data_IF_359491078054
#
_entry.id   IF_359491078054
#
_cell.length_a   1.000
_cell.length_b   1.000
_cell.length_c   1.000
_cell.angle_alpha   90.00
_cell.angle_beta   90.00
_cell.angle_gamma   90.00
#
_symmetry.space_group_name_H-M   'P 1'
#
loop_
_entity.id
_entity.type
_entity.pdbx_description
1 polymer ?
#
# COMPACT_ATOMS: atom_id res chain seq x y z
N UNK A 1 -37.15 10.81 -10.14
CA UNK A 1 -37.37 10.81 -11.89
C UNK A 1 -38.76 11.25 -11.78
N UNK A 2 -39.21 12.28 -12.44
CA UNK A 2 -40.32 12.89 -12.43
C UNK A 2 -40.62 14.01 -13.76
N UNK A 3 -42.46 13.28 -14.08
CA UNK A 3 -43.08 14.27 -14.97
C UNK A 3 -43.66 15.07 -14.61
N UNK A 4 -43.79 16.19 -14.96
CA UNK A 4 -44.65 17.46 -14.14
C UNK A 4 -45.38 18.22 -15.34
N UNK A 5 -46.54 18.62 -15.54
CA UNK A 5 -47.38 19.48 -16.00
C UNK A 5 -47.62 20.88 -15.46
N UNK A 6 -47.34 22.16 -15.81
CA UNK A 6 -47.50 23.68 -15.78
C UNK A 6 -49.06 23.86 -16.01
N UNK A 7 -49.52 24.29 -15.02
CA UNK A 7 -50.79 25.01 -15.19
C UNK A 7 -50.88 26.15 -14.54
N UNK A 8 -51.66 27.01 -14.78
CA UNK A 8 -51.96 28.59 -14.06
C UNK A 8 -53.51 28.73 -13.84
N UNK A 9 -53.96 29.18 -12.74
CA UNK A 9 -55.02 29.12 -11.87
C UNK A 9 -55.95 30.63 -12.84
N UNK A 10 -55.25 31.49 -13.44
CA UNK A 10 -54.99 32.55 -14.33
C UNK A 10 -56.04 31.72 -15.99
N UNK A 11 -55.74 30.56 -16.43
CA UNK A 11 -56.52 29.82 -17.20
C UNK A 11 -57.93 29.65 -16.58
N UNK A 12 -58.58 29.77 -15.65
CA UNK A 12 -60.17 29.81 -15.37
C UNK A 12 -60.68 28.40 -15.84
N UNK A 13 -61.58 28.30 -16.70
CA UNK A 13 -62.27 27.60 -17.08
C UNK A 13 -61.37 26.06 -18.55
N UNK A 14 -60.53 27.14 -18.61
CA UNK A 14 -59.50 26.27 -19.59
C UNK A 14 -57.86 25.17 -18.86
N UNK A 15 -57.85 25.61 -17.19
CA UNK A 15 -57.23 25.02 -16.60
C UNK A 15 -57.78 23.03 -16.47
N UNK A 16 -57.01 22.35 -16.73
CA UNK A 16 -57.43 21.00 -16.47
C UNK A 16 -57.88 20.80 -15.34
N UNK A 17 -58.77 19.66 -14.80
CA UNK A 17 -59.30 19.46 -13.46
C UNK A 17 -58.97 18.00 -13.27
N UNK A 18 -59.33 17.03 -14.26
CA UNK A 18 -58.45 15.79 -14.16
C UNK A 18 -57.89 15.34 -15.37
N UNK A 19 -56.81 14.95 -14.85
CA UNK A 19 -55.52 14.21 -16.22
C UNK A 19 -55.43 12.77 -15.57
N UNK A 20 -55.20 12.21 -16.98
CA UNK A 20 -55.09 10.50 -16.74
C UNK A 20 -53.61 10.45 -17.71
N UNK A 21 -53.07 9.87 -17.01
CA UNK A 21 -51.86 9.09 -17.60
C UNK A 21 -51.54 7.68 -18.15
N UNK A 22 -51.29 7.77 -19.47
CA UNK A 22 -51.46 6.47 -19.32
C UNK A 22 -50.72 5.34 -20.56
N UNK A 23 -49.41 4.61 -20.07
CA UNK A 23 -48.57 3.87 -20.82
C UNK A 23 -49.03 2.92 -21.67
N UNK A 24 -48.24 2.42 -22.80
CA UNK A 24 -47.97 1.50 -23.84
C UNK A 24 -46.94 1.25 -24.58
N UNK A 25 -46.43 -0.40 -25.08
CA UNK A 25 -45.63 -0.17 -25.82
C UNK A 25 -45.45 0.80 -27.53
N UNK A 26 -46.85 0.63 -27.95
CA UNK A 26 -46.53 1.88 -29.42
C UNK A 26 -48.30 2.33 -29.06
N UNK A 27 -47.84 3.46 -29.97
CA UNK A 27 -49.50 4.13 -29.87
C UNK A 27 -50.60 3.57 -30.18
N UNK A 28 -50.68 2.38 -30.77
CA UNK A 28 -51.72 1.85 -31.46
C UNK A 28 -52.37 0.79 -29.90
N UNK A 29 -51.45 0.60 -28.62
CA UNK A 29 -51.79 -0.67 -27.64
C UNK A 29 -51.53 0.02 -26.25
N UNK A 30 -51.23 2.05 -26.01
CA UNK A 30 -51.93 2.25 -25.18
C UNK A 30 -53.43 1.84 -23.89
N UNK A 31 -53.55 1.09 -23.19
CA UNK A 31 -54.08 0.78 -22.52
C UNK A 31 -53.80 0.57 -21.29
N UNK A 32 -52.80 0.47 -20.39
CA UNK A 32 -52.26 0.65 -19.05
C UNK A 32 -52.65 2.09 -18.57
N UNK A 33 -53.54 2.14 -17.51
CA UNK A 33 -53.34 3.43 -16.27
C UNK A 33 -52.32 3.16 -15.60
N UNK A 34 -51.65 4.65 -15.76
CA UNK A 34 -50.01 4.65 -14.72
C UNK A 34 -50.63 5.87 -13.79
N UNK A 35 -51.31 6.58 -13.90
CA UNK A 35 -51.47 7.94 -12.97
C UNK A 35 -53.01 8.36 -13.28
N UNK A 36 -53.99 8.45 -12.18
CA UNK A 36 -54.95 9.85 -12.72
C UNK A 36 -55.00 10.76 -11.31
N UNK A 37 -54.94 12.06 -11.77
CA UNK A 37 -54.34 13.45 -11.30
C UNK A 37 -55.44 14.42 -11.26
N UNK A 38 -56.06 14.60 -9.58
CA UNK A 38 -56.96 15.50 -9.79
C UNK A 38 -56.25 16.77 -9.64
N UNK A 39 -56.53 17.94 -10.66
CA UNK A 39 -55.81 19.00 -10.29
C UNK A 39 -56.23 19.97 -9.55
N UNK A 40 -56.28 20.92 -8.57
CA UNK A 40 -56.98 21.74 -7.62
C UNK A 40 -56.72 23.57 -8.47
N UNK A 41 -57.60 24.21 -8.05
CA UNK A 41 -58.03 25.61 -9.09
C UNK A 41 -56.43 26.62 -8.58
N UNK A 42 -55.96 26.01 -7.29
CA UNK A 42 -54.76 26.88 -6.86
C UNK A 42 -53.43 26.12 -7.24
N UNK A 43 -53.19 25.28 -8.21
CA UNK A 43 -52.41 24.48 -8.92
C UNK A 43 -51.54 25.47 -9.55
N UNK A 44 -50.24 25.20 -9.77
CA UNK A 44 -49.17 25.84 -10.58
C UNK A 44 -48.53 24.62 -11.83
N UNK A 45 -48.17 23.90 -10.43
CA UNK A 45 -47.25 22.74 -10.89
C UNK A 45 -47.82 21.43 -10.41
N UNK A 46 -48.17 20.35 -11.18
CA UNK A 46 -48.77 19.10 -10.83
C UNK A 46 -48.04 18.02 -11.49
N UNK A 47 -47.06 17.35 -10.36
CA UNK A 47 -47.13 15.75 -10.56
C UNK A 47 -47.60 14.78 -11.15
N UNK A 48 -47.32 14.84 -12.48
CA UNK A 48 -48.17 13.76 -13.69
C UNK A 48 -47.69 11.92 -13.02
N UNK A 49 -46.09 11.84 -13.26
CA UNK A 49 -45.42 10.38 -12.72
C UNK A 49 -44.08 10.83 -11.84
N UNK A 50 -44.45 9.82 -11.06
CA UNK A 50 -43.07 9.74 -9.94
C UNK A 50 -42.38 8.85 -9.67
N UNK A 51 -41.25 8.60 -9.69
CA UNK A 51 -40.55 7.33 -9.84
C UNK A 51 -40.97 5.88 -9.85
N UNK A 52 -41.77 6.12 -11.46
CA UNK A 52 -41.98 4.81 -12.25
C UNK A 52 -40.68 3.53 -12.25
N UNK A 53 -41.10 2.70 -11.56
CA UNK A 53 -40.52 1.65 -11.60
C UNK A 53 -40.02 0.65 -13.14
N UNK A 54 -41.27 0.91 -13.77
CA UNK A 54 -40.84 0.33 -15.40
C UNK A 54 -41.02 1.18 -16.55
N UNK A 55 -40.11 0.69 -17.55
CA UNK A 55 -40.10 1.40 -18.58
C UNK A 55 -41.09 1.39 -19.75
N UNK A 56 -42.00 2.73 -19.94
CA UNK A 56 -42.91 2.84 -20.79
C UNK A 56 -42.34 3.87 -21.93
N UNK A 57 -42.15 2.91 -23.46
CA UNK A 57 -41.69 3.57 -24.40
C UNK A 57 -42.85 4.69 -24.75
N UNK A 58 -44.07 4.56 -24.66
CA UNK A 58 -44.94 5.62 -25.06
C UNK A 58 -45.50 5.94 -24.41
N UNK A 59 -45.90 7.26 -23.20
CA UNK A 59 -46.73 7.89 -22.58
C UNK A 59 -48.01 9.00 -22.79
N UNK A 60 -49.36 8.36 -22.71
CA UNK A 60 -50.33 9.48 -23.30
C UNK A 60 -51.00 10.27 -22.46
N UNK A 61 -50.96 11.39 -22.09
CA UNK A 61 -51.58 12.12 -21.27
C UNK A 61 -53.13 12.69 -21.88
N UNK A 62 -54.33 12.16 -20.90
CA UNK A 62 -55.51 12.70 -21.45
C UNK A 62 -55.69 13.69 -20.55
N UNK A 63 -56.49 14.97 -20.95
CA UNK A 63 -57.18 15.33 -19.95
C UNK A 63 -58.55 15.06 -20.29
N UNK A 64 -58.88 14.88 -19.23
CA UNK A 64 -60.40 14.13 -19.19
C UNK A 64 -61.58 14.99 -18.57
N UNK A 65 -61.21 16.23 -17.65
CA UNK A 65 -62.25 17.35 -17.66
C UNK A 65 -61.12 18.67 -17.62
N UNK A 66 -61.72 20.00 -17.05
CA UNK A 66 -61.45 20.92 -17.45
C UNK A 66 -61.91 21.34 -15.82
N UNK A 67 -61.58 22.86 -15.33
CA UNK A 67 -62.18 23.34 -14.03
C UNK A 67 -63.76 24.21 -15.09
N UNK A 68 -64.53 24.43 -14.06
CA UNK A 68 -65.88 24.84 -14.54
C UNK A 68 -66.65 24.09 -15.92
N UNK A 69 -66.25 23.09 -15.77
CA UNK A 69 -67.11 22.28 -17.55
C UNK A 69 -66.53 23.36 -18.48
N UNK A 70 -65.37 23.41 -18.66
CA UNK A 70 -64.49 23.95 -19.70
C UNK A 70 -64.62 23.19 -20.95
N UNK A 71 -64.51 23.26 -22.26
CA UNK A 71 -64.84 22.23 -23.09
C UNK A 71 -63.20 22.41 -24.06
N UNK A 72 -62.35 23.52 -23.68
CA UNK A 72 -60.92 23.11 -24.33
C UNK A 72 -60.13 23.58 -22.64
N UNK A 73 -58.65 23.08 -23.01
CA UNK A 73 -57.53 23.11 -22.55
C UNK A 73 -56.36 24.24 -22.49
N UNK A 74 -55.82 24.55 -21.77
CA UNK A 74 -54.30 25.65 -21.90
C UNK A 74 -53.63 24.77 -20.75
N UNK A 75 -52.47 23.95 -21.36
CA UNK A 75 -51.07 23.51 -20.67
C UNK A 75 -49.80 24.43 -20.69
N UNK A 76 -49.65 25.01 -19.67
CA UNK A 76 -48.49 26.06 -20.12
C UNK A 76 -47.21 25.24 -20.02
N UNK A 77 -46.75 24.21 -20.02
CA UNK A 77 -46.07 23.34 -20.06
C UNK A 77 -45.68 21.78 -19.58
N UNK A 78 -44.55 21.00 -20.00
CA UNK A 78 -44.30 19.77 -19.73
C UNK A 78 -43.18 19.91 -19.22
N UNK A 79 -42.62 19.39 -17.82
CA UNK A 79 -41.04 19.33 -17.42
C UNK A 79 -40.71 18.10 -16.85
N UNK A 80 -39.45 17.50 -17.73
CA UNK A 80 -39.31 15.97 -17.01
C UNK A 80 -37.99 16.51 -16.65
N UNK A 81 -37.85 15.80 -14.94
CA UNK A 81 -37.15 15.83 -14.25
C UNK A 81 -36.17 13.89 -14.23
N UNK A 82 -35.08 13.87 -15.02
CA UNK A 82 -34.48 12.84 -15.20
C UNK A 82 -32.60 13.31 -15.89
N UNK A 83 -31.73 12.10 -15.33
CA UNK A 83 -30.92 11.91 -15.60
C UNK A 83 -30.51 12.72 -16.94
N UNK A 84 -29.73 13.59 -17.33
CA UNK A 84 -29.67 14.30 -18.54
C UNK A 84 -28.90 13.46 -19.61
N UNK A 85 -29.75 13.36 -20.44
CA UNK A 85 -29.00 11.82 -21.68
C UNK A 85 -27.49 12.54 -21.96
N UNK A 86 -26.48 12.02 -21.32
CA UNK A 86 -25.19 12.33 -21.57
C UNK A 86 -24.87 10.88 -22.90
N UNK A 87 -24.69 11.61 -24.47
CA UNK A 87 -24.09 10.95 -25.20
C UNK A 87 -22.64 10.13 -24.66
N UNK A 88 -22.00 10.52 -23.71
CA UNK A 88 -21.36 10.23 -23.02
C UNK A 88 -20.62 8.26 -23.09
N UNK A 89 -21.88 7.80 -22.77
CA UNK A 89 -21.41 5.69 -23.11
C UNK A 89 -20.94 5.70 -24.25
N UNK A 90 -21.64 6.48 -25.49
CA UNK A 90 -21.30 6.30 -27.11
C UNK A 90 -20.14 7.05 -26.93
N UNK A 91 -19.58 8.10 -26.45
CA UNK A 91 -18.07 8.67 -26.80
C UNK A 91 -17.14 8.23 -26.17
N UNK A 92 -17.33 7.69 -24.99
CA UNK A 92 -16.78 6.96 -23.79
C UNK A 92 -15.85 6.38 -24.46
N UNK A 93 -16.12 5.26 -25.25
CA UNK A 93 -15.55 4.28 -25.72
C UNK A 93 -14.38 4.62 -26.64
N UNK A 94 -15.08 5.42 -27.90
CA UNK A 94 -13.91 6.16 -28.78
C UNK A 94 -13.42 6.90 -28.50
N UNK A 95 -13.37 7.53 -27.29
CA UNK A 95 -12.30 8.29 -26.57
C UNK A 95 -11.55 7.61 -26.20
N UNK A 96 -11.60 6.52 -25.25
CA UNK A 96 -11.00 6.06 -24.87
C UNK A 96 -9.93 4.80 -25.69
N UNK A 97 -10.51 4.49 -26.97
CA UNK A 97 -9.85 3.90 -27.67
C UNK A 97 -8.97 4.57 -28.40
N UNK A 98 -9.14 6.00 -28.45
CA UNK A 98 -8.46 6.80 -29.17
C UNK A 98 -6.99 6.88 -28.54
N UNK A 99 -7.29 7.60 -26.99
CA UNK A 99 -6.31 8.11 -25.87
C UNK A 99 -5.45 6.29 -25.68
N UNK A 100 -6.10 5.15 -25.73
CA UNK A 100 -5.49 3.79 -25.45
C UNK A 100 -3.95 3.99 -26.49
N UNK A 101 -4.51 3.93 -27.89
CA UNK A 101 -3.68 3.90 -29.20
C UNK A 101 -2.70 4.58 -29.34
N UNK A 102 -3.06 5.98 -28.74
CA UNK A 102 -2.21 7.24 -28.65
C UNK A 102 -1.14 6.71 -27.36
N UNK A 103 -1.71 6.79 -26.04
CA UNK A 103 -0.63 6.46 -25.08
C UNK A 103 0.19 4.80 -25.50
N UNK A 104 -0.14 3.68 -25.84
CA UNK A 104 0.88 2.55 -25.77
C UNK A 104 2.12 2.89 -27.24
N UNK A 105 1.54 4.22 -27.82
CA UNK A 105 2.40 4.61 -29.20
C UNK A 105 3.52 4.74 -28.56
N UNK A 106 2.87 6.00 -27.54
CA UNK A 106 3.85 6.44 -26.62
C UNK A 106 4.55 6.22 -26.23
N UNK A 107 4.15 5.14 -25.00
CA UNK A 107 4.90 3.58 -24.08
C UNK A 107 5.84 3.69 -25.25
N UNK A 108 5.83 2.72 -25.77
CA UNK A 108 6.58 2.13 -26.92
C UNK A 108 8.09 2.88 -26.71
N UNK A 109 7.55 4.16 -28.02
CA UNK A 109 8.69 5.05 -28.10
C UNK A 109 9.15 5.30 -27.12
N UNK A 110 8.61 5.78 -25.49
CA UNK A 110 9.40 6.04 -24.69
C UNK A 110 10.21 4.70 -24.01
N UNK A 111 9.95 3.85 -24.16
CA UNK A 111 10.60 2.72 -23.89
C UNK A 111 11.62 2.20 -24.41
N UNK A 112 11.54 2.39 -25.67
CA UNK A 112 12.77 1.87 -26.47
C UNK A 112 13.86 2.97 -26.70
N UNK A 113 13.50 4.27 -26.11
CA UNK A 113 14.27 5.15 -25.80
C UNK A 113 15.61 5.16 -24.64
N UNK A 114 14.55 4.71 -23.90
CA UNK A 114 14.98 4.51 -22.29
C UNK A 114 16.04 3.21 -22.42
N UNK A 115 15.98 2.18 -23.01
CA UNK A 115 16.33 1.37 -23.20
C UNK A 115 17.97 1.19 -24.51
N UNK A 116 18.03 2.61 -25.11
CA UNK A 116 18.92 2.76 -26.09
C UNK A 116 20.14 3.76 -25.14
N UNK A 117 19.18 4.32 -24.30
CA UNK A 117 20.00 5.81 -23.33
C UNK A 117 19.31 5.17 -22.46
N UNK A 118 19.97 4.78 -21.34
CA UNK A 118 19.40 4.46 -19.43
C UNK A 118 19.48 6.54 -18.96
N UNK A 119 20.26 7.50 -19.00
CA UNK A 119 20.01 9.03 -18.89
C UNK A 119 18.47 9.44 -19.27
N UNK A 120 18.01 8.62 -20.36
CA UNK A 120 16.81 9.21 -20.64
C UNK A 120 15.67 8.95 -19.59
N UNK A 121 16.19 8.26 -18.69
CA UNK A 121 14.99 7.59 -17.71
C UNK A 121 15.21 8.93 -16.88
N UNK A 122 15.73 9.61 -16.84
CA UNK A 122 15.45 11.06 -15.68
C UNK A 122 14.75 12.31 -16.89
N UNK A 123 14.44 12.20 -17.96
CA UNK A 123 13.73 13.08 -18.53
C UNK A 123 12.53 12.43 -18.76
N UNK A 124 12.01 11.09 -18.73
CA UNK A 124 10.82 10.47 -18.34
C UNK A 124 9.70 11.29 -17.32
N UNK A 125 10.36 11.57 -16.31
CA UNK A 125 9.46 12.29 -15.25
C UNK A 125 8.98 13.87 -15.63
N UNK A 126 9.77 14.69 -16.61
CA UNK A 126 9.05 15.49 -17.00
C UNK A 126 8.04 15.20 -18.12
N UNK A 127 8.19 14.05 -19.04
CA UNK A 127 7.41 14.14 -19.99
C UNK A 127 5.96 13.28 -19.16
N UNK A 128 6.42 12.57 -18.39
CA UNK A 128 5.25 11.37 -17.91
C UNK A 128 4.51 13.16 -16.93
N UNK A 129 4.71 13.88 -16.32
CA UNK A 129 3.96 14.88 -15.61
C UNK A 129 3.34 15.70 -16.40
N UNK A 130 4.52 16.18 -17.66
CA UNK A 130 3.57 17.01 -18.94
C UNK A 130 2.20 16.29 -19.24
N UNK A 131 2.57 14.97 -19.99
CA UNK A 131 1.31 14.10 -19.94
C UNK A 131 0.06 14.62 -19.11
N UNK A 132 0.41 13.60 -17.74
CA UNK A 132 -0.46 13.47 -16.81
C UNK A 132 -1.64 14.70 -16.72
N UNK A 133 -0.55 15.83 -16.58
CA UNK A 133 -0.83 17.47 -16.50
C UNK A 133 -2.07 17.45 -17.83
N UNK A 134 -1.33 17.22 -18.94
CA UNK A 134 -2.28 17.41 -20.22
C UNK A 134 -3.85 16.30 -20.30
N UNK A 135 -3.41 15.43 -19.71
CA UNK A 135 -5.01 14.66 -19.34
C UNK A 135 -6.10 15.14 -18.44
N UNK A 136 -5.06 15.39 -17.12
CA UNK A 136 -6.21 15.76 -16.38
C UNK A 136 -6.61 17.18 -16.67
N UNK A 137 -5.94 18.07 -17.13
CA UNK A 137 -6.53 19.80 -18.19
C UNK A 137 -7.79 18.98 -19.06
N UNK A 138 -7.44 18.07 -19.65
CA UNK A 138 -8.12 17.34 -20.41
C UNK A 138 -9.71 16.77 -19.81
N UNK A 139 -9.66 16.11 -18.75
CA UNK A 139 -10.67 15.85 -17.96
C UNK A 139 -11.62 16.87 -17.86
N UNK A 140 -10.94 17.88 -17.00
CA UNK A 140 -11.45 18.84 -16.15
C UNK A 140 -12.23 19.83 -16.67
N UNK A 141 -11.99 19.59 -18.06
CA UNK A 141 -12.46 21.30 -18.99
C UNK A 141 -13.62 20.11 -19.97
N UNK A 142 -13.53 19.15 -20.47
CA UNK A 142 -14.14 19.00 -21.54
C UNK A 142 -15.26 17.51 -21.14
N UNK A 143 -14.73 16.84 -20.04
CA UNK A 143 -15.52 15.64 -19.56
C UNK A 143 -16.94 16.21 -18.90
N UNK A 144 -18.30 15.22 -18.63
CA UNK A 144 -18.90 16.02 -17.55
C UNK A 144 -19.41 15.54 -16.47
N UNK A 145 -18.53 14.46 -15.68
CA UNK A 145 -18.47 13.66 -14.69
C UNK A 145 -17.14 13.67 -14.26
N UNK A 146 -17.09 13.07 -13.29
CA UNK A 146 -15.85 12.53 -11.97
C UNK A 146 -16.00 11.08 -12.77
N UNK A 147 -16.47 10.43 -12.99
CA UNK A 147 -16.54 9.24 -13.34
C UNK A 147 -16.21 8.82 -15.12
N UNK A 148 -16.39 9.81 -15.41
CA UNK A 148 -15.88 9.98 -16.92
C UNK A 148 -14.46 10.29 -16.76
N UNK A 149 -13.89 11.09 -16.10
CA UNK A 149 -12.48 11.40 -15.90
C UNK A 149 -11.87 10.17 -15.42
N UNK A 150 -12.37 9.63 -14.06
CA UNK A 150 -11.44 8.17 -13.87
C UNK A 150 -11.59 7.35 -15.39
N UNK A 151 -12.47 7.14 -15.35
CA UNK A 151 -12.47 5.82 -17.03
C UNK A 151 -11.09 6.76 -17.59
N UNK A 152 -11.05 7.56 -18.16
CA UNK A 152 -10.03 8.37 -19.14
C UNK A 152 -8.48 7.74 -18.04
N UNK A 153 -8.58 8.53 -16.98
CA UNK A 153 -7.24 8.48 -16.10
C UNK A 153 -6.94 6.96 -16.28
N UNK A 154 -7.71 6.01 -16.07
CA UNK A 154 -7.52 4.23 -16.50
C UNK A 154 -6.98 3.67 -17.11
N UNK A 155 -7.61 4.38 -18.19
CA UNK A 155 -7.18 3.80 -19.56
C UNK A 155 -5.93 4.92 -20.12
N UNK A 156 -5.76 5.95 -19.75
CA UNK A 156 -3.98 6.49 -19.81
C UNK A 156 -3.47 5.82 -18.91
N UNK A 157 -3.30 5.23 -17.42
CA UNK A 157 -2.55 4.24 -16.76
C UNK A 157 -2.14 2.98 -17.59
N UNK A 158 -2.94 2.35 -17.96
CA UNK A 158 -3.30 0.95 -18.09
C UNK A 158 -2.26 0.93 -19.74
N UNK A 159 -2.62 1.87 -20.36
CA UNK A 159 -2.13 2.41 -21.91
C UNK A 159 -0.41 2.86 -22.21
N UNK A 160 -0.25 3.75 -20.78
CA UNK A 160 0.90 4.81 -20.57
C UNK A 160 1.79 4.09 -20.09
N UNK A 161 1.18 4.45 -18.95
CA UNK A 161 2.73 3.96 -17.37
C UNK A 161 2.72 2.60 -17.22
N UNK A 162 1.69 1.46 -17.31
CA UNK A 162 1.83 0.38 -17.06
C UNK A 162 3.48 -0.30 -17.60
N UNK A 163 3.09 -0.09 -18.99
CA UNK A 163 3.98 -0.77 -19.83
C UNK A 163 5.12 0.07 -19.83
N UNK A 164 5.18 1.52 -19.30
CA UNK A 164 6.36 1.95 -19.30
C UNK A 164 6.81 0.96 -17.73
N UNK A 165 6.64 1.21 -16.69
CA UNK A 165 6.63 0.39 -15.66
C UNK A 165 7.12 -0.89 -16.06
N UNK A 166 7.04 -1.84 -17.04
CA UNK A 166 6.96 -2.87 -16.97
C UNK A 166 8.18 -3.20 -17.89
N UNK A 167 8.38 -2.23 -18.42
CA UNK A 167 10.19 -1.77 -19.67
C UNK A 167 10.73 -1.64 -18.33
N UNK A 168 10.59 -0.55 -17.34
CA UNK A 168 11.77 -0.11 -16.74
C UNK A 168 12.32 -1.05 -15.62
N UNK A 169 11.15 -1.52 -15.11
CA UNK A 169 11.56 -2.86 -14.38
C UNK A 169 12.10 -4.51 -14.55
N UNK A 170 12.13 -4.67 -15.92
CA UNK A 170 12.16 -5.88 -16.49
C UNK A 170 14.11 -5.75 -16.49
N UNK A 171 14.80 -6.85 -16.55
CA UNK A 171 15.92 -6.51 -16.86
C UNK A 171 16.21 -6.83 -18.22
N UNK A 172 17.58 -6.04 -18.75
CA UNK A 172 18.13 -5.99 -19.90
C UNK A 172 18.87 -7.50 -20.20
N UNK A 173 19.08 -7.70 -21.14
CA UNK A 173 20.37 -9.27 -21.51
C UNK A 173 21.60 -9.05 -20.52
N UNK A 174 21.61 -7.90 -20.14
CA UNK A 174 22.91 -7.33 -19.09
C UNK A 174 22.32 -8.09 -17.19
N UNK A 175 21.26 -8.68 -17.38
CA UNK A 175 20.51 -8.75 -16.20
C UNK A 175 20.03 -8.07 -15.15
N UNK A 176 20.51 -6.43 -15.59
CA UNK A 176 20.01 -4.99 -15.03
C UNK A 176 19.45 -4.45 -15.49
N UNK A 177 18.06 -4.07 -14.81
CA UNK A 177 17.25 -3.14 -15.32
C UNK A 177 17.09 -1.72 -15.49
N UNK A 178 16.83 -0.83 -16.23
CA UNK A 178 16.99 0.81 -16.28
C UNK A 178 16.83 1.02 -14.95
N UNK A 179 15.77 0.74 -13.93
CA UNK A 179 15.63 1.58 -12.84
C UNK A 179 16.28 0.99 -11.94
N UNK A 180 16.44 -0.39 -12.08
CA UNK A 180 17.83 -1.11 -10.69
C UNK A 180 19.45 -0.21 -11.07
N UNK A 181 19.31 0.15 -12.50
CA UNK A 181 20.88 0.57 -12.58
C UNK A 181 20.38 2.46 -11.99
N UNK A 182 19.40 3.10 -12.42
CA UNK A 182 19.36 4.12 -11.56
C UNK A 182 19.47 3.95 -10.01
N UNK A 183 19.19 3.21 -9.30
CA UNK A 183 18.92 3.25 -7.72
C UNK A 183 19.97 2.90 -7.44
N UNK A 184 20.80 2.09 -8.17
CA UNK A 184 22.65 1.90 -7.78
C UNK A 184 23.14 3.21 -7.55
N UNK A 185 23.01 3.87 -8.80
CA UNK A 185 23.98 5.19 -9.05
C UNK A 185 23.57 6.12 -7.95
N UNK A 186 21.80 6.18 -7.60
CA UNK A 186 21.75 6.93 -6.31
C UNK A 186 22.08 6.55 -5.34
N UNK A 187 22.64 5.02 -5.04
CA UNK A 187 23.08 4.61 -3.68
C UNK A 187 24.78 5.12 -3.74
N UNK A 188 25.25 4.74 -4.64
CA UNK A 188 26.82 4.80 -5.30
C UNK A 188 26.95 6.90 -5.16
N UNK A 189 26.15 7.83 -5.64
CA UNK A 189 26.14 8.33 -5.68
C UNK A 189 25.99 9.46 -3.90
N UNK A 190 25.52 8.81 -3.20
CA UNK A 190 25.36 9.21 -1.82
C UNK A 190 26.64 8.73 -1.20
N UNK A 191 27.53 7.84 -1.91
CA UNK A 191 28.59 8.12 -0.85
C UNK A 191 29.84 8.22 -0.74
N UNK A 192 29.91 9.30 -2.28
CA UNK A 192 30.99 9.76 -2.20
C UNK A 192 30.94 11.27 -1.84
N UNK A 193 31.05 11.92 -0.94
CA UNK A 193 31.27 13.44 -0.34
C UNK A 193 31.71 14.39 -1.28
N UNK A 194 32.52 14.26 -2.50
CA UNK A 194 33.21 15.10 -3.30
C UNK A 194 33.04 15.38 -4.48
N UNK A 195 31.85 15.11 -5.29
CA UNK A 195 32.08 15.64 -6.76
C UNK A 195 30.34 16.09 -6.86
N UNK A 196 30.74 17.37 -6.91
CA UNK A 196 29.90 18.61 -7.79
C UNK A 196 28.57 18.57 -7.10
N UNK A 197 28.39 19.57 -6.33
CA UNK A 197 27.74 20.13 -5.51
C UNK A 197 25.98 20.59 -6.03
N UNK A 198 26.17 20.45 -6.95
CA UNK A 198 25.23 21.23 -7.76
C UNK A 198 24.44 19.87 -8.73
N UNK A 199 24.91 19.57 -9.83
CA UNK A 199 24.46 18.04 -9.98
C UNK A 199 24.03 16.38 -9.56
N UNK A 200 24.67 16.71 -8.33
CA UNK A 200 24.61 15.31 -8.01
C UNK A 200 22.69 15.35 -7.16
N UNK A 201 22.53 16.62 -6.84
CA UNK A 201 21.58 17.49 -6.02
C UNK A 201 20.45 17.16 -7.00
N UNK A 202 20.74 17.82 -8.03
CA UNK A 202 19.60 17.58 -9.14
C UNK A 202 18.97 16.57 -9.73
N UNK A 203 20.16 15.44 -10.00
CA UNK A 203 20.01 14.18 -10.11
C UNK A 203 18.97 13.47 -9.50
N UNK A 204 19.32 13.68 -7.54
CA UNK A 204 19.04 13.06 -6.49
C UNK A 204 17.51 13.68 -6.40
N UNK A 205 16.92 14.82 -6.72
CA UNK A 205 15.58 15.52 -6.79
C UNK A 205 14.97 14.51 -7.85
N UNK A 206 15.30 14.67 -8.89
CA UNK A 206 14.89 14.10 -10.24
C UNK A 206 14.57 12.20 -9.75
N UNK A 207 15.83 11.81 -9.21
CA UNK A 207 14.86 10.36 -9.05
C UNK A 207 13.69 10.19 -7.94
N UNK A 208 14.18 11.12 -6.87
CA UNK A 208 13.09 11.10 -5.95
C UNK A 208 11.26 11.63 -6.46
N UNK A 209 11.35 12.50 -7.27
CA UNK A 209 10.58 12.81 -7.57
C UNK A 209 9.67 11.77 -9.20
N UNK A 210 10.88 11.07 -10.01
CA UNK A 210 10.44 10.05 -10.71
C UNK A 210 9.56 8.88 -9.47
N UNK A 211 10.09 8.30 -8.71
CA UNK A 211 10.03 7.04 -7.57
C UNK A 211 8.92 7.74 -7.09
N UNK A 212 8.45 8.97 -6.72
CA UNK A 212 6.81 9.33 -5.79
C UNK A 212 6.34 9.28 -6.59
N UNK A 213 6.24 10.18 -8.15
CA UNK A 213 5.61 9.88 -9.51
C UNK A 213 5.17 8.75 -9.52
N UNK A 214 6.00 7.18 -9.80
CA UNK A 214 5.55 5.97 -9.95
C UNK A 214 4.36 5.56 -9.48
N UNK A 215 5.13 5.71 -7.59
CA UNK A 215 3.76 5.20 -6.57
C UNK A 215 2.80 5.75 -6.34
N UNK A 216 2.81 7.46 -6.47
CA UNK A 216 1.17 7.64 -5.67
C UNK A 216 1.03 8.22 -7.57
N UNK A 217 0.96 8.15 -8.74
CA UNK A 217 -0.21 8.05 -9.51
C UNK A 217 -0.81 6.93 -9.67
N UNK A 218 -2.39 7.16 -8.63
CA UNK A 218 -3.44 6.59 -8.43
C UNK A 218 -4.47 7.43 -9.27
N UNK A 219 -5.08 6.74 -10.73
CA UNK A 219 -6.27 7.32 -11.25
C UNK A 219 -7.46 6.72 -10.30
N UNK A 220 -6.95 5.65 -9.46
CA UNK A 220 -8.29 5.39 -8.76
C UNK A 220 -8.26 6.20 -7.10
N UNK A 221 -9.26 7.09 -7.14
CA UNK A 221 -9.66 7.71 -5.71
C UNK A 221 -10.15 6.73 -4.07
N UNK A 222 -9.63 7.20 -3.83
CA UNK A 222 -10.08 6.50 -1.89
C UNK A 222 -11.57 6.18 -2.09
N UNK A 223 -11.33 4.40 -2.15
CA UNK A 223 -12.19 4.08 -1.35
C UNK A 223 -12.34 3.64 -0.19
N UNK A 224 -13.18 4.03 0.46
CA UNK A 224 -13.53 4.03 1.61
C UNK A 224 -13.07 2.78 2.30
N UNK A 225 -11.95 2.29 3.08
CA UNK A 225 -11.72 1.35 4.14
C UNK A 225 -12.04 1.51 5.45
N UNK A 226 -13.37 0.54 5.11
CA UNK A 226 -14.22 0.66 6.49
C UNK A 226 -12.93 -0.82 7.20
N UNK A 227 -12.51 -0.14 7.90
CA UNK A 227 -12.05 -0.65 9.68
C UNK A 227 -11.83 -1.67 9.99
N UNK A 228 -10.31 -2.50 9.53
CA UNK A 228 -9.41 -3.58 10.37
C UNK A 228 -8.37 -2.86 11.24
N UNK A 229 -8.99 -2.89 12.23
CA UNK A 229 -7.64 -3.26 13.10
C UNK A 229 -5.94 -1.92 13.19
N UNK A 230 -6.43 -1.12 13.77
CA UNK A 230 -4.59 -0.63 14.20
C UNK A 230 -3.99 -1.71 14.88
N UNK A 231 -3.31 -2.38 14.46
CA UNK A 231 -1.93 -3.18 14.83
C UNK A 231 -0.65 -2.18 14.67
N UNK A 232 0.30 -2.50 15.70
CA UNK A 232 1.36 -1.43 15.35
C UNK A 232 2.50 -1.51 14.62
N UNK A 233 3.27 -0.68 14.21
CA UNK A 233 4.04 -0.67 13.09
C UNK A 233 5.26 -1.82 13.08
N UNK A 234 5.12 -2.31 13.84
CA UNK A 234 6.63 -3.15 13.73
C UNK A 234 5.88 -4.92 13.55
N UNK A 235 4.81 -5.15 14.08
CA UNK A 235 4.58 -6.57 13.69
C UNK A 235 4.52 -6.98 12.13
N UNK A 236 4.34 -6.00 11.36
CA UNK A 236 4.21 -6.28 9.60
C UNK A 236 4.89 -7.19 9.02
N UNK A 237 6.11 -6.71 9.52
CA UNK A 237 7.09 -7.48 8.84
C UNK A 237 7.58 -8.87 9.22
N UNK A 238 7.30 -9.18 10.56
CA UNK A 238 7.26 -10.00 11.05
C UNK A 238 5.97 -11.33 10.88
N UNK A 239 5.22 -10.90 10.21
CA UNK A 239 4.12 -11.79 10.06
C UNK A 239 3.93 -12.23 8.74
N UNK A 240 4.57 -11.45 7.40
CA UNK A 240 4.80 -11.84 5.94
C UNK A 240 5.84 -12.68 5.81
N UNK A 241 7.17 -12.90 6.42
CA UNK A 241 7.84 -14.12 5.88
C UNK A 241 7.58 -15.30 6.42
N UNK A 242 6.58 -15.30 7.28
CA UNK A 242 6.22 -16.56 7.56
C UNK A 242 4.98 -17.36 6.80
N UNK A 243 4.75 -16.72 6.28
CA UNK A 243 3.49 -17.24 5.48
C UNK A 243 3.18 -17.44 3.93
N UNK A 244 4.18 -18.64 3.30
CA UNK A 244 4.23 -19.18 1.95
C UNK A 244 3.55 -20.56 2.25
N UNK A 245 2.20 -20.70 1.57
CA UNK A 245 1.17 -21.78 0.53
C UNK A 245 0.28 -21.71 0.30
N UNK A 246 -0.25 -21.17 -1.01
CA UNK A 246 -1.46 -21.91 -1.42
C UNK A 246 -2.82 -20.89 -1.11
N UNK A 247 -2.68 -19.52 -1.81
CA UNK A 247 -3.78 -18.64 -1.95
C UNK A 247 -4.24 -18.62 -3.23
N UNK A 248 -5.54 -19.34 -3.87
CA UNK A 248 -6.36 -19.02 -5.22
C UNK A 248 -6.45 -17.24 -5.40
N UNK A 249 -5.94 -17.28 -6.53
CA UNK A 249 -6.29 -16.28 -7.24
C UNK A 249 -8.36 -16.21 -7.81
N UNK A 250 -8.17 -15.19 -6.77
CA UNK A 250 -10.08 -15.15 -7.32
C UNK A 250 -10.24 -13.38 -7.13
N UNK A 251 -10.37 -12.90 -8.37
CA UNK A 251 -11.57 -11.95 -8.38
C UNK A 251 -10.60 -10.19 -8.62
N UNK A 252 -10.68 -9.57 -9.36
CA UNK A 252 -10.95 -8.26 -9.98
C UNK A 252 -10.08 -7.34 -11.24
N UNK A 253 -10.59 -6.89 -12.65
CA UNK A 253 -9.62 -6.67 -13.61
C UNK A 253 -9.11 -5.45 -13.34
N UNK A 254 -9.68 -4.44 -12.25
CA UNK A 254 -8.75 -3.32 -12.43
C UNK A 254 -7.84 -3.32 -11.06
N UNK A 255 -7.85 -4.23 -9.94
CA UNK A 255 -7.12 -4.47 -9.16
C UNK A 255 -5.77 -5.50 -8.99
N UNK A 256 -5.94 -6.58 -10.26
CA UNK A 256 -4.90 -7.12 -11.04
C UNK A 256 -3.97 -5.71 -11.49
N UNK A 257 -4.02 -5.13 -12.27
CA UNK A 257 -3.25 -3.95 -12.55
C UNK A 257 -2.27 -2.94 -11.40
N UNK A 258 -3.55 -2.81 -10.36
CA UNK A 258 -2.32 -2.19 -9.16
C UNK A 258 -1.14 -2.62 -8.88
N UNK A 259 -1.94 -4.52 -8.52
CA UNK A 259 -0.43 -4.76 -7.74
C UNK A 259 0.30 -4.99 -8.69
N UNK A 260 0.26 -5.18 -10.27
CA UNK A 260 1.31 -5.39 -10.88
C UNK A 260 2.75 -4.52 -11.09
N UNK A 261 1.94 -3.15 -11.05
CA UNK A 261 3.01 -2.25 -11.46
C UNK A 261 4.11 -1.48 -10.07
N UNK A 262 3.30 -1.67 -9.04
CA UNK A 262 4.05 -1.53 -7.65
C UNK A 262 4.75 -2.88 -7.54
N UNK A 263 4.86 -4.13 -7.13
CA UNK A 263 5.34 -5.02 -7.16
C UNK A 263 6.09 -5.27 -8.27
N UNK A 264 6.34 -4.76 -9.75
CA UNK A 264 7.44 -4.53 -10.57
C UNK A 264 8.30 -3.99 -9.88
N UNK A 265 8.32 -2.45 -9.36
CA UNK A 265 9.03 -1.65 -9.03
C UNK A 265 9.90 -2.39 -7.55
N UNK A 266 8.37 -3.27 -6.44
CA UNK A 266 9.08 -3.40 -5.01
C UNK A 266 10.34 -4.56 -5.28
N UNK A 267 9.83 -5.41 -6.22
CA UNK A 267 10.69 -6.53 -6.51
C UNK A 267 12.27 -5.96 -7.78
N UNK A 268 12.11 -4.95 -8.04
CA UNK A 268 13.55 -4.06 -8.52
C UNK A 268 14.26 -3.68 -7.71
N UNK A 269 13.01 -2.69 -6.45
CA UNK A 269 13.93 -2.37 -5.46
C UNK A 269 14.85 -3.82 -4.45
N UNK A 270 14.08 -4.13 -4.32
CA UNK A 270 14.41 -6.30 -3.54
C UNK A 270 15.95 -6.37 -4.27
N UNK A 271 15.84 -6.47 -5.47
CA UNK A 271 17.27 -6.56 -6.82
C UNK A 271 18.77 -5.94 -6.46
N UNK A 272 18.12 -4.63 -6.20
CA UNK A 272 18.98 -3.37 -5.82
C UNK A 272 19.53 -3.79 -4.46
N UNK A 273 18.80 -3.51 -3.56
CA UNK A 273 19.14 -3.94 -1.95
C UNK A 273 20.22 -5.43 -2.02
N UNK A 274 19.53 -6.45 -2.83
CA UNK A 274 20.44 -7.83 -2.49
C UNK A 274 21.87 -7.32 -3.13
N UNK A 275 21.99 -7.05 -4.29
CA UNK A 275 22.97 -7.15 -4.86
C UNK A 275 24.10 -6.15 -4.06
N UNK A 276 23.74 -5.02 -3.21
CA UNK A 276 24.54 -4.13 -2.50
C UNK A 276 24.60 -4.82 -2.11
N UNK A 277 23.94 -5.12 -0.66
CA UNK A 277 24.52 -6.21 0.38
C UNK A 277 25.13 -7.45 0.41
N UNK A 278 24.97 -7.99 -0.92
CA UNK A 278 25.74 -9.24 -1.70
C UNK A 278 26.93 -8.73 -1.98
N UNK A 279 27.71 -7.68 -2.66
CA UNK A 279 28.69 -6.63 -2.83
C UNK A 279 29.13 -6.72 -1.88
N UNK A 280 28.88 -6.14 -0.61
CA UNK A 280 29.13 -5.62 1.05
C UNK A 280 29.65 -6.39 1.28
N UNK A 281 28.63 -8.21 1.78
CA UNK A 281 29.17 -9.42 2.17
C UNK A 281 30.31 -10.22 2.05
N UNK A 282 30.81 -9.73 0.50
CA UNK A 282 31.66 -10.24 -0.19
C UNK A 282 33.16 -9.41 0.24
N UNK A 283 33.16 -8.24 0.00
CA UNK A 283 34.19 -7.11 0.35
C UNK A 283 34.45 -7.32 1.81
N UNK A 284 33.40 -7.20 2.79
CA UNK A 284 33.78 -7.10 4.31
C UNK A 284 33.35 -8.53 5.17
N UNK A 285 32.98 -9.23 4.53
CA UNK A 285 32.37 -10.75 5.29
C UNK A 285 33.87 -10.90 6.18
N UNK A 286 34.72 -10.68 6.08
CA UNK A 286 36.22 -11.48 6.90
C UNK A 286 36.48 -9.75 7.78
N UNK A 287 35.99 -8.99 7.78
CA UNK A 287 36.07 -8.05 8.74
C UNK A 287 35.52 -8.20 10.34
N UNK A 288 36.32 -7.59 11.35
CA UNK A 288 36.14 -7.76 12.61
C UNK A 288 34.60 -6.46 12.86
N UNK A 289 34.92 -5.78 12.34
CA UNK A 289 33.73 -4.31 12.07
C UNK A 289 32.64 -4.99 11.47
N UNK A 290 32.15 -5.79 10.54
CA UNK A 290 31.68 -6.38 9.56
C UNK A 290 29.96 -6.02 10.08
N UNK A 291 29.72 -6.32 11.73
CA UNK A 291 28.50 -6.08 12.73
C UNK A 291 27.80 -4.73 12.57
N UNK A 292 28.94 -3.84 13.11
CA UNK A 292 28.71 -2.26 13.09
C UNK A 292 28.61 -1.82 11.12
N UNK A 293 29.08 -2.13 10.22
CA UNK A 293 29.05 -1.75 9.46
C UNK A 293 27.74 -2.24 8.29
N UNK A 294 27.66 -3.67 8.22
CA UNK A 294 25.75 -3.68 8.39
C UNK A 294 24.97 -3.10 9.16
N UNK A 295 24.97 -2.94 10.15
CA UNK A 295 23.81 -2.01 10.86
C UNK A 295 23.81 -0.46 10.26
N UNK A 296 25.07 0.05 9.75
CA UNK A 296 25.01 1.39 9.17
C UNK A 296 24.76 1.22 7.56
N UNK A 297 24.81 0.39 6.82
CA UNK A 297 24.41 0.15 5.60
C UNK A 297 23.00 0.12 5.40
N UNK A 298 22.47 -1.30 7.02
CA UNK A 298 20.90 -1.32 6.77
C UNK A 298 20.25 0.22 7.06
N UNK A 299 20.75 0.78 8.10
CA UNK A 299 20.16 2.03 8.18
C UNK A 299 20.02 3.25 6.91
N UNK A 300 21.23 3.23 6.26
CA UNK A 300 21.15 3.73 5.02
C UNK A 300 20.53 3.61 3.95
N UNK A 301 20.43 2.14 3.67
CA UNK A 301 19.35 1.37 2.63
C UNK A 301 18.05 1.89 3.11
N UNK A 302 17.37 2.37 4.56
CA UNK A 302 16.54 1.75 5.32
C UNK A 302 16.08 3.88 4.84
N UNK A 303 16.72 4.47 5.65
CA UNK A 303 16.66 6.22 4.68
C UNK A 303 16.63 6.25 3.49
N UNK A 304 17.13 5.60 2.83
CA UNK A 304 17.10 5.52 1.21
C UNK A 304 15.35 5.44 0.63
N UNK A 305 14.99 4.06 1.03
CA UNK A 305 13.64 3.39 1.03
C UNK A 305 12.65 4.41 1.39
N UNK A 306 12.94 5.16 2.21
CA UNK A 306 11.95 6.10 2.88
C UNK A 306 11.82 7.25 2.27
N UNK A 307 13.28 8.23 1.68
CA UNK A 307 13.06 8.77 0.87
C UNK A 307 12.92 8.80 -0.31
N UNK A 308 12.93 7.82 -0.93
CA UNK A 308 12.59 7.30 -2.26
C UNK A 308 10.85 6.98 -2.71
N UNK A 309 10.51 6.17 -1.54
CA UNK A 309 9.02 5.29 -1.66
C UNK A 309 8.60 5.83 -0.55
N UNK A 310 8.58 6.38 0.64
CA UNK A 310 7.78 6.99 1.88
C UNK A 310 7.58 6.04 2.32
N UNK A 311 6.75 5.91 3.26
CA UNK A 311 6.51 5.04 4.31
C UNK A 311 5.25 3.55 4.16
N UNK A 312 5.79 3.42 2.95
CA UNK A 312 5.10 2.25 2.19
C UNK A 312 5.59 0.59 2.25
N UNK A 313 4.93 -0.43 3.14
CA UNK A 313 5.11 -1.19 4.05
C UNK A 313 5.74 -2.62 2.96
N UNK A 314 4.93 -2.34 1.78
CA UNK A 314 5.85 -3.10 0.27
C UNK A 314 7.25 -3.27 0.45
N UNK A 315 7.46 -1.59 0.23
CA UNK A 315 9.03 -1.36 -0.38
C UNK A 315 9.71 -1.83 1.36
N UNK A 316 9.35 -1.65 2.72
CA UNK A 316 10.18 -1.98 3.79
C UNK A 316 10.15 -3.44 3.43
N UNK A 317 9.60 -4.41 3.15
CA UNK A 317 9.13 -5.44 3.07
C UNK A 317 10.34 -5.98 1.83
N UNK A 318 10.20 -5.15 1.05
CA UNK A 318 11.20 -5.71 -0.45
C UNK A 318 12.61 -5.26 0.36
N UNK A 319 13.04 -4.28 0.84
CA UNK A 319 14.19 -3.74 2.14
C UNK A 319 14.42 -5.17 2.45
N UNK A 320 13.81 -5.68 3.53
CA UNK A 320 13.90 -7.06 4.16
C UNK A 320 14.36 -8.31 3.87
N UNK A 321 13.31 -8.19 2.51
CA UNK A 321 13.85 -9.60 1.53
C UNK A 321 15.11 -9.55 0.93
N UNK A 322 15.46 -8.04 0.31
CA UNK A 322 16.71 -7.93 -0.45
C UNK A 322 18.23 -8.17 0.59
N UNK A 323 17.78 -7.91 1.88
CA UNK A 323 19.15 -8.74 2.65
C UNK A 323 18.70 -10.09 3.05
N UNK A 324 18.00 -10.63 3.37
CA UNK A 324 17.51 -11.86 3.50
C UNK A 324 18.33 -12.75 2.42
N UNK A 325 17.99 -12.23 1.32
CA UNK A 325 18.07 -13.05 -0.53
C UNK A 325 20.10 -12.41 -0.50
N UNK A 326 20.03 -11.81 0.02
CA UNK A 326 21.98 -12.06 0.15
C UNK A 326 22.06 -12.94 1.11
N UNK A 327 21.87 -12.60 2.23
CA UNK A 327 22.65 -13.61 3.60
C UNK A 327 21.98 -15.24 3.01
N UNK A 328 21.14 -15.58 2.43
CA UNK A 328 20.94 -16.67 1.53
C UNK A 328 21.99 -17.57 0.54
N UNK A 329 22.08 -16.74 -0.01
CA UNK A 329 23.56 -16.65 -0.90
C UNK A 329 25.29 -16.44 -0.74
N UNK A 330 25.06 -16.44 0.89
CA UNK A 330 26.69 -17.19 1.50
C UNK A 330 26.82 -18.20 1.21
N UNK A 331 27.88 -18.53 1.16
CA UNK A 331 28.60 -19.86 1.35
C UNK A 331 28.51 -20.67 2.79
N UNK A 332 28.55 -21.85 3.02
CA UNK A 332 28.21 -22.44 4.31
C UNK A 332 29.30 -21.56 5.74
N UNK A 333 30.31 -21.69 5.38
CA UNK A 333 31.05 -21.43 5.80
C UNK A 333 31.37 -19.70 6.23
N UNK A 334 31.23 -18.80 5.37
CA UNK A 334 30.92 -17.57 5.64
C UNK A 334 29.48 -17.06 6.09
N UNK A 335 28.63 -17.79 6.28
CA UNK A 335 27.36 -18.19 7.23
C UNK A 335 27.89 -18.02 8.80
N UNK A 336 28.64 -19.24 8.49
CA UNK A 336 28.86 -19.35 10.04
C UNK A 336 29.44 -18.19 11.13
N UNK A 337 30.82 -17.97 9.80
CA UNK A 337 31.32 -16.51 10.57
C UNK A 337 31.06 -15.04 10.40
N UNK A 338 29.94 -15.13 9.43
CA UNK A 338 29.15 -14.09 9.79
C UNK A 338 28.15 -14.02 10.65
N UNK A 339 27.25 -15.11 11.43
CA UNK A 339 26.37 -15.54 12.23
C UNK A 339 27.19 -15.24 13.54
N UNK A 340 27.98 -15.50 13.40
CA UNK A 340 29.03 -15.71 15.31
C UNK A 340 29.90 -14.02 15.03
N UNK A 341 30.11 -13.25 14.25
CA UNK A 341 30.59 -12.06 14.40
C UNK A 341 28.99 -11.18 14.85
N UNK A 342 27.80 -11.54 14.05
CA UNK A 342 26.55 -11.21 14.70
C UNK A 342 25.92 -11.44 15.95
N UNK A 343 26.07 -12.47 16.46
CA UNK A 343 26.01 -12.70 17.96
C UNK A 343 26.73 -12.20 18.84
N UNK A 344 28.57 -11.84 18.56
CA UNK A 344 29.12 -11.20 19.23
C UNK A 344 28.93 -9.59 19.01
N UNK A 345 28.38 -9.12 18.52
CA UNK A 345 28.38 -8.06 18.65
C UNK A 345 27.26 -7.19 19.08
N UNK A 346 25.89 -8.57 18.86
CA UNK A 346 24.89 -8.43 20.08
C UNK A 346 25.29 -8.48 21.22
N UNK A 347 25.73 -9.41 21.63
CA UNK A 347 26.78 -9.38 23.12
C UNK A 347 27.27 -8.05 23.31
N UNK A 348 28.17 -7.63 22.64
CA UNK A 348 29.08 -6.46 23.64
C UNK A 348 28.34 -5.12 23.59
N UNK A 349 26.84 -5.30 22.74
CA UNK A 349 26.51 -3.74 22.22
C UNK A 349 25.36 -4.32 23.81
N UNK A 350 24.48 -5.48 24.03
CA UNK A 350 23.60 -5.64 25.35
C UNK A 350 24.36 -5.34 26.51
N UNK A 351 25.30 -5.82 26.57
CA UNK A 351 26.17 -5.64 27.58
C UNK A 351 26.52 -3.79 28.16
N UNK A 352 27.07 -3.20 26.88
CA UNK A 352 27.20 -1.99 26.96
C UNK A 352 26.05 -1.45 27.54
N UNK A 353 24.40 -1.57 26.97
CA UNK A 353 23.45 -1.21 27.16
C UNK A 353 22.87 -1.30 28.67
N UNK A 354 23.07 -2.53 29.11
CA UNK A 354 23.17 -3.19 30.09
C UNK A 354 23.81 -2.12 31.82
N UNK A 355 25.36 -1.72 31.24
CA UNK A 355 25.93 -0.48 31.66
C UNK A 355 25.78 0.50 31.84
N UNK A 356 25.05 1.25 31.03
CA UNK A 356 24.59 2.69 30.52
C UNK A 356 23.28 3.11 31.47
N UNK A 357 23.19 2.54 32.82
CA UNK A 357 21.81 2.57 33.31
C UNK A 357 21.87 3.63 33.88
N UNK A 358 20.92 4.72 33.09
CA UNK A 358 19.90 5.73 32.97
C UNK A 358 19.19 6.55 32.36
N UNK A 359 19.35 6.37 31.08
CA UNK A 359 18.21 6.76 30.09
C UNK A 359 17.28 6.28 29.93
N UNK A 360 16.04 7.10 30.40
CA UNK A 360 14.58 6.43 30.23
C UNK A 360 14.16 6.66 28.84
N UNK A 361 14.21 5.92 27.62
CA UNK A 361 13.79 5.66 26.52
C UNK A 361 14.13 4.35 26.09
N UNK A 362 14.74 3.07 26.76
CA UNK A 362 15.55 2.04 26.12
C UNK A 362 14.32 0.99 24.90
N UNK A 363 13.47 1.11 25.13
CA UNK A 363 12.52 0.21 24.21
C UNK A 363 12.80 0.63 22.56
N UNK A 364 12.71 1.47 22.21
CA UNK A 364 12.30 2.57 21.17
C UNK A 364 13.76 1.84 20.56
N UNK A 365 14.68 2.91 21.27
CA UNK A 365 16.15 2.31 21.06
C UNK A 365 16.32 0.75 20.42
N UNK A 366 16.58 0.35 21.61
CA UNK A 366 16.54 -1.47 21.50
C UNK A 366 15.80 -1.70 20.27
N UNK A 367 14.37 -1.69 19.62
CA UNK A 367 13.91 -1.51 18.47
C UNK A 367 14.43 -1.68 17.52
N UNK A 368 14.91 0.06 17.32
CA UNK A 368 15.50 0.76 15.86
C UNK A 368 17.15 -0.23 16.07
N UNK A 369 17.22 -0.66 17.40
CA UNK A 369 19.25 -1.76 17.56
C UNK A 369 19.20 -2.60 16.51
N UNK A 370 17.89 -3.00 17.51
CA UNK A 370 17.45 -5.09 16.26
C UNK A 370 16.72 -5.18 15.50
N UNK A 371 16.31 -3.85 14.67
CA UNK A 371 15.75 -4.03 13.62
C UNK A 371 16.43 -4.47 12.38
N UNK A 372 17.62 -4.41 11.86
CA UNK A 372 18.16 -4.94 11.25
C UNK A 372 18.69 -6.08 11.10
N UNK A 373 18.26 -6.79 11.94
CA UNK A 373 18.37 -8.60 12.80
C UNK A 373 16.88 -9.31 12.67
N UNK A 374 16.15 -8.65 12.76
CA UNK A 374 14.62 -9.34 12.55
C UNK A 374 14.65 -10.05 10.99
N UNK A 375 15.25 -9.52 10.47
CA UNK A 375 16.13 -9.90 8.79
C UNK A 375 15.85 -11.51 8.77
N UNK A 376 16.67 -12.13 9.95
CA UNK A 376 16.98 -13.66 9.81
C UNK A 376 15.62 -14.49 10.02
N UNK A 377 14.41 -14.22 10.36
CA UNK A 377 13.26 -14.60 10.69
C UNK A 377 12.71 -15.62 9.51
N UNK A 378 13.08 -16.46 9.25
CA UNK A 378 12.74 -17.70 8.40
C UNK A 378 13.77 -18.01 7.70
N UNK A 379 14.76 -17.92 7.76
CA UNK A 379 16.29 -18.42 7.17
C UNK A 379 16.66 -19.79 7.95
N UNK A 380 17.66 -20.07 6.94
CA UNK A 380 18.24 -21.25 7.45
C UNK A 380 19.46 -20.63 8.07
N UNK A 381 19.94 -19.67 8.05
CA UNK A 381 20.79 -18.95 8.36
C UNK A 381 21.09 -18.33 10.29
N UNK A 382 19.06 -18.16 10.39
CA UNK A 382 18.92 -18.31 12.00
C UNK A 382 19.24 -19.10 12.61
N UNK A 383 19.89 -20.87 12.17
CA UNK A 383 19.93 -21.44 13.02
C UNK A 383 20.95 -21.47 13.45
N UNK A 384 21.95 -21.26 12.37
CA UNK A 384 23.87 -20.36 12.98
C UNK A 384 23.96 -19.87 13.70
N UNK A 385 22.72 -18.60 13.67
CA UNK A 385 23.03 -17.48 14.56
C UNK A 385 22.19 -18.00 15.70
N UNK A 386 21.47 -18.55 16.03
CA UNK A 386 20.88 -19.07 17.56
C UNK A 386 21.80 -19.86 17.83
N UNK A 387 22.60 -20.63 17.56
CA UNK A 387 24.06 -21.31 17.94
C UNK A 387 24.76 -20.72 18.50
N UNK A 388 25.33 -19.35 18.25
CA UNK A 388 26.27 -18.95 18.62
C UNK A 388 25.26 -17.21 19.71
N UNK A 389 24.57 -17.64 19.41
CA UNK A 389 23.46 -16.38 20.57
C UNK A 389 23.09 -17.10 21.84
N UNK A 390 22.63 -18.06 22.05
CA UNK A 390 22.49 -19.29 23.26
C UNK A 390 23.88 -19.20 23.67
N UNK A 391 25.32 -19.51 23.28
CA UNK A 391 26.68 -19.40 24.05
C UNK A 391 26.54 -18.11 24.91
N UNK A 392 26.81 -17.33 23.86
CA UNK A 392 26.81 -15.58 24.68
C UNK A 392 25.54 -15.26 25.42
N UNK A 393 24.57 -15.63 25.65
CA UNK A 393 23.79 -15.33 26.60
C UNK A 393 23.53 -16.08 27.79
N UNK A 394 24.18 -17.44 27.43
CA UNK A 394 24.47 -18.52 28.61
C UNK A 394 25.54 -17.93 29.45
N UNK A 395 26.46 -17.49 28.94
CA UNK A 395 27.87 -16.88 30.00
C UNK A 395 26.91 -15.85 30.50
N UNK A 396 26.05 -14.75 29.90
CA UNK A 396 25.66 -13.64 30.39
C UNK A 396 24.67 -14.03 31.98
N UNK A 397 23.52 -14.77 31.83
CA UNK A 397 22.99 -15.63 32.61
C UNK A 397 23.53 -16.18 33.91
N UNK A 398 24.58 -16.87 33.47
CA UNK A 398 25.72 -17.46 34.85
C UNK A 398 26.68 -16.38 35.62
N UNK A 399 26.94 -15.24 34.76
CA UNK A 399 28.08 -14.83 34.89
C UNK A 399 27.25 -13.51 35.79
N UNK A 400 26.48 -12.77 35.33
CA UNK A 400 25.71 -11.75 35.55
C UNK A 400 24.16 -11.58 36.05
N UNK A 401 23.69 -12.87 36.24
CA UNK A 401 22.34 -13.22 36.56
C UNK A 401 20.88 -12.26 35.66
N UNK A 402 20.12 -12.72 36.00
CA UNK A 402 18.82 -12.39 35.08
C UNK A 402 18.94 -10.86 35.07
N UNK A 403 18.47 -10.27 33.30
CA UNK A 403 18.21 -8.94 33.48
C UNK A 403 16.53 -9.05 32.52
N UNK A 404 16.04 -7.28 32.94
CA UNK A 404 14.45 -7.55 32.12
C UNK A 404 14.67 -6.91 30.44
N UNK A 405 16.32 -7.06 29.87
CA UNK A 405 17.10 -6.77 28.98
C UNK A 405 16.95 -8.03 28.15
N UNK A 406 16.66 -8.97 28.47
CA UNK A 406 17.00 -10.18 28.03
C UNK A 406 15.67 -10.63 27.53
N UNK A 407 15.11 -11.02 28.49
CA UNK A 407 13.42 -10.82 28.46
C UNK A 407 12.64 -10.28 26.59
N UNK A 408 13.09 -8.76 26.95
CA UNK A 408 12.91 -7.66 25.78
C UNK A 408 13.71 -8.27 24.77
N UNK A 409 14.74 -8.31 25.05
CA UNK A 409 15.46 -8.70 23.42
C UNK A 409 14.65 -9.88 22.77
N UNK A 410 14.64 -11.04 23.31
CA UNK A 410 14.32 -12.45 22.76
C UNK A 410 12.70 -12.42 22.74
N UNK A 411 11.78 -11.54 23.19
CA UNK A 411 10.72 -11.00 22.79
C UNK A 411 10.83 -10.47 21.24
N UNK A 412 11.69 -9.43 21.11
CA UNK A 412 11.84 -8.80 19.53
C UNK A 412 12.56 -9.26 18.63
N UNK A 413 13.49 -10.02 18.58
CA UNK A 413 14.38 -10.95 17.99
C UNK A 413 14.04 -12.60 18.22
N UNK A 414 12.88 -12.98 18.71
CA UNK A 414 12.32 -14.46 19.23
C UNK A 414 12.09 -15.38 17.83
N UNK A 415 11.41 -14.53 16.50
CA UNK A 415 11.23 -15.31 15.08
C UNK A 415 12.32 -15.57 14.89
N UNK A 416 14.06 -15.40 15.11
CA UNK A 416 15.37 -15.72 14.64
C UNK A 416 15.89 -16.78 15.81
N UNK A 417 14.74 -17.66 16.02
CA UNK A 417 15.41 -18.72 17.40
C UNK A 417 14.37 -20.13 16.92
N UNK A 418 14.82 -20.62 15.57
CA UNK A 418 13.88 -21.57 15.37
C UNK A 418 13.66 -22.76 15.92
N UNK A 419 14.73 -23.38 17.20
CA UNK A 419 14.57 -23.85 18.12
C UNK A 419 14.13 -23.57 19.54
N UNK A 420 13.92 -21.73 19.39
CA UNK A 420 13.24 -21.18 20.87
C UNK A 420 14.42 -21.72 22.00
N UNK A 421 15.65 -21.90 21.81
CA UNK A 421 16.68 -22.32 22.88
C UNK A 421 16.56 -20.81 23.96
N UNK A 422 16.95 -19.26 22.99
CA UNK A 422 17.13 -18.35 24.21
C UNK A 422 16.09 -17.84 25.18
N UNK A 423 14.45 -18.26 24.61
CA UNK A 423 13.19 -18.33 25.13
C UNK A 423 13.06 -19.52 26.49
N UNK A 424 13.59 -20.62 26.43
CA UNK A 424 13.21 -21.58 26.81
C UNK A 424 14.34 -21.60 28.24
N UNK A 425 16.18 -20.48 27.90
CA UNK A 425 17.06 -21.12 28.93
C UNK A 425 16.53 -19.64 30.27
N UNK A 426 15.61 -18.69 29.03
CA UNK A 426 14.85 -17.64 30.21
C UNK A 426 13.95 -18.23 31.15
N UNK A 427 13.18 -19.06 30.59
CA UNK A 427 12.23 -19.97 31.11
C UNK A 427 12.63 -20.88 32.40
N UNK A 428 13.84 -21.33 32.05
CA UNK A 428 14.53 -22.50 33.34
C UNK A 428 15.01 -21.76 34.05
N UNK A 429 15.15 -20.45 33.64
CA UNK A 429 16.38 -19.92 35.02
C UNK A 429 15.05 -19.47 35.64
N UNK A 430 13.83 -18.77 35.07
CA UNK A 430 13.07 -17.83 36.23
C UNK A 430 12.53 -19.60 37.20
N UNK A 431 12.16 -20.55 36.32
CA UNK A 431 11.89 -21.97 37.14
C UNK A 431 13.03 -22.22 38.35
N UNK A 432 13.98 -21.72 37.85
CA UNK A 432 15.15 -22.23 39.44
C UNK A 432 15.61 -21.50 40.18
N UNK A 433 15.21 -19.93 39.70
CA UNK A 433 14.77 -18.89 40.82
C UNK A 433 13.27 -18.70 41.80
N UNK A 434 12.19 -19.83 41.39
CA UNK A 434 10.87 -19.82 41.99
C UNK A 434 11.26 -20.84 42.58
N UNK A 435 11.94 -22.19 42.06
CA UNK A 435 12.66 -23.22 42.94
C UNK A 435 13.56 -22.92 44.58
N UNK A 436 14.53 -21.69 43.71
CA UNK A 436 15.43 -21.30 44.96
C UNK A 436 14.57 -20.33 45.90
N UNK A 437 13.31 -19.85 45.86
CA UNK A 437 12.89 -19.19 46.95
C UNK A 437 11.65 -19.90 47.12
N UNK A 438 11.29 -20.87 47.15
CA UNK A 438 10.39 -22.41 47.85
C UNK A 438 11.45 -22.76 48.60
N UNK A 439 12.67 -23.35 48.59
CA UNK A 439 13.51 -23.81 48.99
C UNK A 439 14.30 -22.79 50.72
N UNK A 440 14.58 -21.64 50.08
CA UNK A 440 14.82 -20.44 50.98
C UNK A 440 13.66 -20.29 52.39
N UNK A 441 12.64 -20.19 51.69
CA UNK A 441 11.25 -19.94 52.25
C UNK A 441 11.20 -21.23 53.39
N UNK A 442 11.25 -22.68 53.02
CA UNK A 442 11.32 -24.28 53.46
C UNK A 442 11.99 -24.13 54.36
N UNK A 443 13.19 -23.25 54.16
CA UNK A 443 14.30 -23.51 55.67
C UNK A 443 14.39 -22.80 56.36
N UNK A 444 13.49 -21.27 56.26
CA UNK A 444 13.10 -20.30 57.13
C UNK A 444 12.11 -21.20 57.52
N UNK A 445 11.30 -21.70 57.07
CA UNK A 445 9.87 -22.26 58.15
C UNK A 445 10.74 -23.80 59.32
N UNK A 446 11.91 -24.71 58.88
CA UNK A 446 12.32 -25.60 59.64
C UNK A 446 12.64 -24.66 60.27
N UNK A 447 13.44 -23.52 60.27
CA UNK A 447 14.25 -22.66 61.19
C UNK A 447 13.01 -22.28 62.62
N UNK A 448 12.06 -21.87 62.01
CA UNK A 448 10.82 -21.65 62.76
C UNK A 448 10.32 -22.97 63.93
N UNK A 449 10.09 -23.46 63.04
CA UNK A 449 9.68 -24.73 64.11
C UNK A 449 10.81 -25.31 65.21
N UNK A 450 12.19 -25.27 64.30
CA UNK A 450 12.90 -25.92 65.39
C UNK A 450 13.34 -24.73 66.44
N UNK A 451 12.95 -23.44 66.51
CA UNK A 451 13.12 -22.72 67.86
C UNK A 451 12.17 -22.71 68.85
N UNK A 452 10.21 -22.83 67.68
CA UNK A 452 9.67 -23.19 68.71
C UNK A 452 9.36 -24.16 69.65
N UNK A 453 10.01 -25.27 69.34
CA UNK A 453 10.46 -26.69 70.18
C UNK A 453 11.24 -26.61 71.20
N UNK A 454 11.79 -25.29 71.11
CA UNK A 454 13.01 -24.66 72.42
C UNK A 454 12.72 -24.35 73.09
N UNK A 455 10.89 -24.14 73.09
CA UNK A 455 9.97 -23.04 74.11
C UNK A 455 8.98 -23.89 74.46
#
# INVERSE_FOLDING_TARGET
RELSMLVASEDSSYMPSRVVVLGGDSPATIRTELNAVSILPSDSRVILLENMTRFWPVIQIRVKRCQQGGIDTRVRGIEVLGPKPTFWPIFKEQLCRRTFLSCTARAHAWSQEICRDRGQLLQLFGRLNRALQHEQGFANRFLPDDEAARALGRTFWEALVSPLVQSITSPDPDGVSPLAWLLSEYLEGVELPRRATGRGATFGSCVRRLTQLLVHVDPGGPEPEESRAAGEPGAALLLTLGRWEGGKEQGGAGQDCKSRGLWGISQCWRGVVQQQVHRFLEAAGQAPDLAERYCRLYRRLRGATEELFGQQAAFVLALGQGFAGALLQLSFLTALHVSEQFARYLDVQIQELRRAVGNTGPLEQLQQFLEPFVVFSGLEFAHTFEHFYRHYLGDRLLTQGPSWLEGGIVEQIGLCFPSRFPQDMLSNLAESEALQRQFCLFQLQEQDKRLLELD
#
